data_IF_303130637619
#
_entry.id   IF_303130637619
#
_cell.length_a   1.000
_cell.length_b   1.000
_cell.length_c   1.000
_cell.angle_alpha   90.00
_cell.angle_beta   90.00
_cell.angle_gamma   90.00
#
_symmetry.space_group_name_H-M   'P 1'
#
loop_
_entity.id
_entity.type
_entity.pdbx_description
1 polymer ?
#
# COMPACT_ATOMS: atom_id res chain seq x y z
N UNK A 1 -9.55 16.22 10.25
CA UNK A 1 -8.70 16.92 10.53
C UNK A 1 -7.30 15.75 9.97
N UNK A 2 -6.27 16.76 9.35
CA UNK A 2 -5.27 15.74 9.01
C UNK A 2 -4.21 15.87 10.75
N UNK A 3 -3.99 14.62 10.44
CA UNK A 3 -2.98 14.69 11.87
C UNK A 3 -1.10 14.51 11.01
N UNK A 4 -0.62 15.75 11.96
CA UNK A 4 0.98 15.63 12.39
C UNK A 4 1.38 14.32 13.06
N UNK A 5 2.08 15.24 14.17
CA UNK A 5 2.87 14.16 15.12
C UNK A 5 2.28 14.25 16.49
N UNK A 6 1.18 14.80 17.07
CA UNK A 6 0.35 15.05 17.97
C UNK A 6 0.08 13.87 18.80
N UNK A 7 0.00 13.50 19.85
CA UNK A 7 -1.11 12.50 20.55
C UNK A 7 -2.10 13.47 20.77
N UNK A 8 -3.76 12.94 20.54
CA UNK A 8 -4.94 13.49 20.54
C UNK A 8 -5.81 12.88 22.03
N UNK A 9 -6.45 12.99 22.31
CA UNK A 9 -7.34 12.96 23.55
C UNK A 9 -7.81 11.18 23.25
N UNK A 10 -7.72 10.63 24.01
CA UNK A 10 -7.64 9.17 23.77
C UNK A 10 -7.03 8.15 23.53
N UNK A 11 -5.71 8.82 22.82
CA UNK A 11 -5.12 8.04 22.23
C UNK A 11 -3.89 6.92 23.12
N UNK A 12 -3.33 6.34 22.88
CA UNK A 12 -2.43 5.56 23.42
C UNK A 12 -1.26 5.44 23.06
N UNK A 13 0.13 5.58 23.13
CA UNK A 13 1.53 5.59 22.88
C UNK A 13 1.90 4.28 23.45
N UNK A 14 2.57 3.51 22.81
CA UNK A 14 3.84 2.32 23.74
C UNK A 14 5.14 2.87 23.23
N UNK A 15 5.89 2.45 24.01
CA UNK A 15 7.23 2.35 23.63
C UNK A 15 7.61 0.92 22.83
N UNK A 16 7.91 1.47 21.41
CA UNK A 16 7.80 0.16 20.37
C UNK A 16 9.39 -0.66 21.19
N UNK A 17 9.06 -2.23 21.15
CA UNK A 17 10.17 -3.40 21.71
C UNK A 17 11.39 -3.20 20.59
N UNK A 18 12.13 -3.86 21.05
CA UNK A 18 13.36 -3.65 19.75
C UNK A 18 13.33 -4.42 18.67
N UNK A 19 14.10 -3.82 17.28
CA UNK A 19 13.17 -4.34 15.95
C UNK A 19 13.94 -5.85 15.97
N UNK A 20 12.78 -6.45 15.31
CA UNK A 20 13.39 -7.90 15.20
C UNK A 20 14.53 -8.03 13.72
N UNK A 21 15.10 -9.19 13.99
CA UNK A 21 16.15 -9.33 12.80
C UNK A 21 15.78 -8.94 11.40
N UNK A 22 14.72 -8.97 11.30
CA UNK A 22 14.29 -8.33 9.77
C UNK A 22 14.44 -7.26 9.28
N UNK A 23 14.90 -7.22 7.89
CA UNK A 23 15.27 -5.76 6.89
C UNK A 23 14.57 -5.52 5.81
N UNK A 24 14.49 -4.73 5.49
CA UNK A 24 13.95 -3.96 4.49
C UNK A 24 14.31 -3.36 3.53
N UNK A 25 14.49 -4.07 2.19
CA UNK A 25 15.28 -3.08 0.54
C UNK A 25 14.33 -2.21 -0.27
N UNK A 26 14.75 -1.20 -0.08
CA UNK A 26 14.02 -0.36 -0.66
C UNK A 26 14.47 -0.43 -2.09
N UNK A 27 13.52 -0.86 -3.02
CA UNK A 27 13.78 -1.29 -4.49
C UNK A 27 13.45 0.10 -5.62
N UNK A 28 12.87 1.28 -5.14
CA UNK A 28 12.87 2.23 -5.36
C UNK A 28 12.29 3.21 -4.97
N UNK A 29 12.03 4.28 -6.03
CA UNK A 29 10.98 5.40 -5.28
C UNK A 29 10.02 6.28 -5.92
N UNK A 30 8.73 6.58 -4.95
CA UNK A 30 7.51 7.31 -5.49
C UNK A 30 7.69 8.29 -5.67
N UNK A 31 7.61 8.98 -6.56
CA UNK A 31 7.07 10.59 -6.75
C UNK A 31 5.58 10.81 -7.02
N UNK A 32 5.06 12.04 -5.89
CA UNK A 32 3.96 12.09 -6.61
C UNK A 32 3.91 14.07 -6.43
N UNK A 33 2.77 14.51 -6.86
CA UNK A 33 2.42 16.04 -6.08
C UNK A 33 2.46 16.58 -5.35
N UNK A 34 2.42 15.70 -3.79
CA UNK A 34 2.36 16.20 -2.74
C UNK A 34 3.39 15.81 -1.85
N UNK A 35 3.70 17.25 -1.42
CA UNK A 35 4.92 17.28 -0.44
C UNK A 35 4.73 17.54 0.99
N UNK A 36 2.99 17.46 1.54
CA UNK A 36 2.77 17.70 2.66
C UNK A 36 1.39 16.78 2.57
N UNK A 37 1.52 16.52 4.26
CA UNK A 37 0.27 15.60 4.88
C UNK A 37 -0.94 16.22 4.27
N UNK A 38 -1.05 17.96 4.18
CA UNK A 38 -2.39 18.81 4.60
C UNK A 38 -2.96 18.46 2.99
N UNK A 39 -1.95 17.98 2.15
CA UNK A 39 -2.38 17.68 0.51
C UNK A 39 -2.99 16.46 -0.12
N UNK A 40 -1.52 15.76 0.48
CA UNK A 40 -2.15 14.10 0.50
C UNK A 40 -3.53 13.85 0.53
N UNK A 41 -3.81 13.39 -0.61
CA UNK A 41 -5.51 12.33 -0.31
C UNK A 41 -5.42 11.22 0.46
N UNK A 42 -6.32 11.33 1.38
CA UNK A 42 -6.40 10.14 2.26
C UNK A 42 -6.58 8.80 1.21
N UNK A 43 -7.07 8.52 -0.26
CA UNK A 43 -7.53 7.46 -0.49
C UNK A 43 -6.84 7.77 -1.82
N UNK A 44 -5.95 7.14 -2.59
CA UNK A 44 -5.83 7.27 -4.44
C UNK A 44 -6.83 7.08 -5.10
N UNK A 45 -6.88 7.78 -6.59
CA UNK A 45 -7.82 7.63 -7.39
C UNK A 45 -7.42 7.03 -8.71
N UNK A 46 -7.88 6.19 -9.34
CA UNK A 46 -7.38 6.34 -10.26
C UNK A 46 -7.82 6.90 -11.65
N UNK A 47 -8.35 7.85 -11.74
CA UNK A 47 -8.52 8.79 -12.27
C UNK A 47 -7.45 10.07 -12.00
N UNK A 48 -6.98 9.75 -10.77
CA UNK A 48 -6.24 11.43 -10.13
C UNK A 48 -5.24 11.59 -10.86
N UNK A 49 -4.08 12.58 -10.45
CA UNK A 49 -2.80 13.05 -11.28
C UNK A 49 -1.66 11.67 -11.51
N UNK A 50 -1.22 12.37 -12.62
CA UNK A 50 0.05 11.02 -12.73
C UNK A 50 1.45 11.10 -11.94
N UNK A 51 1.53 9.71 -11.26
CA UNK A 51 2.68 9.84 -10.63
C UNK A 51 3.73 8.98 -11.15
N UNK A 52 5.08 8.93 -10.11
CA UNK A 52 6.50 8.23 -11.33
C UNK A 52 6.92 7.12 -10.04
N UNK A 53 7.28 6.02 -10.40
CA UNK A 53 7.70 4.96 -9.16
C UNK A 53 8.82 5.07 -10.21
N UNK A 54 10.38 4.90 -9.61
CA UNK A 54 11.57 4.81 -9.97
C UNK A 54 11.91 3.82 -9.69
N UNK A 55 12.11 2.57 -10.65
CA UNK A 55 13.04 1.46 -10.09
C UNK A 55 14.24 1.30 -9.70
N UNK A 56 14.99 1.26 -8.55
CA UNK A 56 16.43 0.92 -8.27
C UNK A 56 17.08 0.05 -9.10
N UNK A 57 18.46 -0.02 -9.80
CA UNK A 57 19.41 -1.28 -10.16
C UNK A 57 19.75 -1.48 -8.87
N UNK A 58 20.04 -2.84 -8.93
CA UNK A 58 19.75 -4.21 -9.67
C UNK A 58 18.18 -4.56 -9.92
N UNK A 59 17.28 -3.96 -9.45
CA UNK A 59 15.95 -4.48 -9.69
C UNK A 59 14.77 -4.15 -10.97
N UNK A 60 15.71 -3.01 -11.79
CA UNK A 60 15.09 -2.67 -13.03
C UNK A 60 14.26 -4.40 -14.09
N UNK A 61 15.06 -5.16 -14.21
CA UNK A 61 15.20 -6.31 -14.60
C UNK A 61 13.56 -7.11 -14.38
N UNK A 62 13.55 -6.60 -13.05
CA UNK A 62 12.22 -7.35 -12.20
C UNK A 62 11.11 -6.95 -13.11
N UNK A 63 10.80 -5.87 -13.41
CA UNK A 63 9.83 -4.91 -14.27
C UNK A 63 9.42 -6.20 -15.61
N UNK A 64 10.12 -7.38 -16.15
CA UNK A 64 10.02 -7.88 -17.44
C UNK A 64 8.31 -8.57 -17.47
N UNK A 65 7.74 -7.63 -18.20
CA UNK A 65 6.22 -8.53 -18.54
C UNK A 65 5.27 -7.78 -17.35
N UNK A 66 5.57 -6.58 -17.06
CA UNK A 66 4.38 -5.93 -16.13
C UNK A 66 3.43 -5.01 -16.89
N UNK A 67 3.90 -4.50 -18.10
CA UNK A 67 3.20 -3.84 -18.54
C UNK A 67 1.92 -4.93 -19.73
N UNK A 68 2.14 -6.05 -18.85
CA UNK A 68 0.82 -6.63 -19.20
C UNK A 68 -0.68 -6.41 -18.60
N UNK A 69 -0.01 -5.81 -17.34
CA UNK A 69 -1.48 -6.01 -16.29
C UNK A 69 -2.08 -4.08 -16.00
N UNK A 70 -3.34 -4.20 -16.10
CA UNK A 70 -4.01 -2.82 -16.24
C UNK A 70 -3.73 -2.44 -14.88
N UNK A 71 -3.11 -2.87 -14.08
CA UNK A 71 -3.40 -2.49 -12.21
C UNK A 71 -2.07 -3.21 -11.62
N UNK A 72 -1.56 -2.52 -11.06
CA UNK A 72 -0.51 -3.11 -10.08
C UNK A 72 -0.80 -2.63 -8.42
N UNK A 73 -0.67 -3.43 -7.19
CA UNK A 73 -0.69 -3.45 -5.98
C UNK A 73 0.56 -3.07 -5.52
N UNK A 74 0.93 -1.53 -4.91
CA UNK A 74 2.21 -0.99 -4.80
C UNK A 74 2.02 -1.24 -3.09
N UNK A 75 3.18 -1.66 -2.70
CA UNK A 75 3.76 -1.78 -1.03
C UNK A 75 4.91 -0.42 -1.18
N UNK A 76 4.89 -0.02 -0.31
CA UNK A 76 5.75 1.43 -0.09
C UNK A 76 5.94 1.56 1.34
N UNK A 77 6.97 2.13 2.15
CA UNK A 77 7.00 2.17 2.97
C UNK A 77 7.02 4.04 3.59
N UNK A 78 6.18 4.30 4.57
CA UNK A 78 5.17 5.61 5.26
C UNK A 78 6.82 6.09 6.11
N UNK A 79 7.35 6.36 5.93
CA UNK A 79 8.80 6.78 6.52
C UNK A 79 8.74 7.66 7.96
N UNK A 80 7.66 8.76 7.60
CA UNK A 80 7.68 9.78 8.19
C UNK A 80 6.13 9.81 8.78
N UNK A 81 5.72 8.48 9.28
CA UNK A 81 4.69 8.12 10.04
C UNK A 81 5.43 7.68 11.23
N UNK A 82 4.91 8.15 12.49
CA UNK A 82 5.17 7.34 13.63
C UNK A 82 4.17 6.36 13.66
N UNK A 83 4.97 5.21 14.97
CA UNK A 83 5.09 3.87 14.94
C UNK A 83 4.44 3.36 16.67
N UNK A 84 4.37 4.41 17.39
CA UNK A 84 4.06 3.94 18.94
C UNK A 84 2.61 3.96 19.05
N UNK A 85 1.31 4.39 18.33
CA UNK A 85 0.18 4.01 18.71
C UNK A 85 -0.52 2.95 18.70
N UNK A 86 -1.25 2.31 19.91
CA UNK A 86 -2.08 1.32 20.06
C UNK A 86 -3.61 1.68 19.74
N UNK A 87 -4.03 3.10 20.04
CA UNK A 87 -5.36 3.52 20.25
C UNK A 87 -5.14 4.85 19.38
N UNK A 88 -5.91 4.78 18.47
CA UNK A 88 -6.11 6.13 17.71
C UNK A 88 -7.58 6.75 17.79
N UNK A 89 -7.42 8.25 18.01
CA UNK A 89 -8.94 8.80 17.82
C UNK A 89 -9.29 9.58 16.02
N UNK A 90 -9.58 9.03 15.07
CA UNK A 90 -9.58 9.28 13.98
C UNK A 90 -9.84 10.83 13.47
N UNK A 91 -10.75 10.95 14.55
CA UNK A 91 -11.77 12.12 14.22
C UNK A 91 -11.31 13.22 15.25
N UNK A 92 -10.36 12.89 15.91
CA UNK A 92 -10.08 13.95 16.80
C UNK A 92 -11.20 14.53 18.21
N UNK A 93 -12.13 13.47 18.06
CA UNK A 93 -13.45 13.40 18.55
C UNK A 93 -13.35 12.98 20.16
N UNK A 94 -12.23 12.32 20.66
CA UNK A 94 -12.03 11.43 21.73
C UNK A 94 -12.29 9.79 21.63
N UNK A 95 -13.45 9.38 20.72
CA UNK A 95 -13.44 8.06 20.65
C UNK A 95 -11.99 7.85 19.59
N UNK A 96 -11.44 6.55 20.45
CA UNK A 96 -10.42 5.83 20.12
C UNK A 96 -10.90 4.64 19.68
N UNK A 97 -10.05 3.85 18.52
CA UNK A 97 -9.96 2.53 18.12
C UNK A 97 -8.49 1.63 17.88
N UNK A 98 -8.20 0.49 17.71
CA UNK A 98 -7.48 -0.05 17.64
C UNK A 98 -6.09 0.19 16.82
N UNK A 99 -5.35 0.59 16.35
CA UNK A 99 -4.47 1.03 15.08
C UNK A 99 -4.79 -0.19 13.86
N UNK A 100 -5.28 -1.31 14.47
CA UNK A 100 -5.70 -2.49 13.92
C UNK A 100 -6.89 -2.57 13.24
N UNK A 101 -8.16 -1.86 13.75
CA UNK A 101 -9.07 -1.61 13.20
C UNK A 101 -9.25 -0.73 11.97
N UNK A 102 -8.29 0.40 11.52
CA UNK A 102 -7.54 0.98 11.26
C UNK A 102 -6.60 0.89 10.02
N UNK A 103 -7.12 2.22 8.27
CA UNK A 103 -6.00 1.70 7.63
C UNK A 103 -5.31 3.16 7.58
N UNK A 104 -4.76 3.92 9.09
CA UNK A 104 -3.89 4.84 9.33
C UNK A 104 -2.66 4.51 8.87
N UNK A 105 -1.78 5.68 8.39
CA UNK A 105 -0.45 5.07 7.94
C UNK A 105 0.33 5.11 9.49
N UNK A 106 -0.20 5.73 10.97
CA UNK A 106 0.27 5.21 11.86
C UNK A 106 0.11 4.07 12.79
N UNK A 107 1.41 3.16 12.04
CA UNK A 107 1.52 1.70 12.66
C UNK A 107 2.63 1.53 12.74
N UNK A 108 3.05 0.36 13.74
CA UNK A 108 4.50 -0.23 13.65
C UNK A 108 5.10 -0.65 12.65
N UNK A 109 4.67 -1.33 12.08
CA UNK A 109 5.06 -1.13 10.54
C UNK A 109 4.41 -0.51 9.36
N UNK A 110 4.56 0.75 9.39
CA UNK A 110 4.38 1.58 8.58
C UNK A 110 4.17 1.31 6.84
N UNK A 111 3.52 0.42 6.31
CA UNK A 111 3.66 -0.04 4.77
C UNK A 111 2.38 0.30 4.47
N UNK A 112 1.67 0.88 3.63
CA UNK A 112 1.16 1.54 3.16
C UNK A 112 1.01 0.46 1.63
N UNK A 113 -0.21 0.33 0.86
CA UNK A 113 -0.61 -0.09 -0.03
C UNK A 113 -1.56 0.61 -0.82
N UNK A 114 -1.51 0.68 -2.20
CA UNK A 114 -2.62 1.52 -3.10
C UNK A 114 -2.73 0.36 -4.19
N UNK A 115 -3.76 0.19 -4.72
CA UNK A 115 -4.20 -0.38 -6.22
C UNK A 115 -3.69 0.98 -7.30
N UNK A 116 -3.21 0.97 -8.15
CA UNK A 116 -2.94 1.76 -9.37
C UNK A 116 -3.50 1.31 -10.68
N UNK A 117 -3.55 2.55 -11.25
CA UNK A 117 -3.32 2.02 -13.08
C UNK A 117 -2.12 1.87 -13.45
N UNK A 118 -1.61 1.32 -14.23
CA UNK A 118 -0.54 1.83 -14.90
C UNK A 118 -0.90 2.61 -16.39
N UNK A 119 0.06 3.84 -16.47
CA UNK A 119 -0.18 4.28 -17.56
C UNK A 119 0.93 3.83 -18.41
N UNK A 120 2.04 3.76 -18.54
CA UNK A 120 3.17 3.73 -18.83
C UNK A 120 4.63 2.90 -18.24
N UNK A 121 5.10 2.57 -19.09
CA UNK A 121 6.48 1.86 -18.59
C UNK A 121 7.53 2.56 -19.30
N UNK A 122 8.87 3.16 -18.99
CA UNK A 122 9.45 4.72 -19.76
C UNK A 122 10.40 3.66 -19.07
N UNK A 123 11.35 2.15 -19.10
CA UNK A 123 12.62 1.91 -19.05
C UNK A 123 12.89 1.77 -17.49
N UNK A 124 13.61 2.34 -16.77
CA UNK A 124 13.44 1.94 -14.73
C UNK A 124 12.20 2.92 -14.13
N UNK A 125 11.34 3.45 -15.08
CA UNK A 125 10.18 4.00 -14.39
C UNK A 125 8.86 3.55 -14.77
N UNK A 126 7.95 4.01 -14.19
CA UNK A 126 6.41 3.72 -13.98
C UNK A 126 5.03 4.74 -14.16
N UNK A 127 4.95 4.74 -15.42
CA UNK A 127 3.63 6.12 -14.76
C UNK A 127 2.53 5.23 -14.39
N UNK A 128 1.94 5.88 -13.41
CA UNK A 128 0.55 5.14 -12.36
C UNK A 128 -0.17 6.16 -12.07
N UNK A 129 -1.86 6.28 -11.85
CA UNK A 129 -2.88 6.88 -11.03
C UNK A 129 -3.69 5.91 -9.81
N UNK A 130 -3.27 6.53 -9.05
CA UNK A 130 -4.05 5.92 -7.79
C UNK A 130 -3.34 5.79 -6.46
N UNK A 131 -1.75 6.37 -6.35
CA UNK A 131 -1.18 6.94 -5.37
C UNK A 131 -1.64 7.90 -4.20
N UNK A 132 -1.55 7.78 -2.86
CA UNK A 132 -2.24 8.63 -2.00
C UNK A 132 -0.71 8.62 -0.73
N UNK A 133 0.65 8.39 -1.18
CA UNK A 133 1.50 8.71 -0.10
C UNK A 133 2.40 10.12 -0.48
N UNK A 134 3.31 10.75 0.33
CA UNK A 134 4.16 11.54 -0.19
C UNK A 134 5.38 11.59 -1.42
N UNK A 135 5.73 12.41 -1.75
CA UNK A 135 6.44 12.66 -2.51
C UNK A 135 7.99 12.38 -1.75
N UNK A 136 8.42 11.41 -2.67
CA UNK A 136 9.59 10.98 -1.98
C UNK A 136 9.71 9.14 -1.44
N UNK A 137 8.02 8.65 -1.39
CA UNK A 137 8.14 7.74 -0.27
C UNK A 137 8.85 6.57 -1.31
N UNK A 138 9.73 5.65 0.36
CA UNK A 138 10.29 4.80 -0.87
C UNK A 138 9.34 3.33 -1.17
N UNK A 139 9.90 3.00 -2.08
CA UNK A 139 9.51 1.72 -2.41
C UNK A 139 9.89 0.35 -2.08
N UNK A 140 8.28 -0.76 -1.56
CA UNK A 140 8.83 -2.11 -1.12
C UNK A 140 8.69 -3.01 -2.23
N UNK A 141 7.74 -3.17 -2.73
CA UNK A 141 7.40 -3.81 -3.70
C UNK A 141 6.24 -4.09 -4.60
N UNK A 142 6.11 -4.52 -5.80
CA UNK A 142 4.94 -4.19 -6.71
C UNK A 142 4.83 -5.41 -7.09
N UNK A 143 3.16 -5.43 -6.99
CA UNK A 143 2.35 -7.18 -7.45
C UNK A 143 1.48 -6.85 -8.60
N UNK A 144 1.08 -7.55 -9.38
CA UNK A 144 -0.33 -6.96 -10.25
C UNK A 144 -1.24 -7.61 -9.11
N UNK A 145 -2.47 -6.49 -9.37
CA UNK A 145 -3.43 -6.21 -8.69
C UNK A 145 -4.65 -7.75 -8.77
N UNK A 146 -4.66 -8.71 -7.82
CA UNK A 146 -5.48 -9.52 -7.76
C UNK A 146 -6.62 -9.53 -7.01
N UNK A 147 -7.18 -7.73 -7.15
CA UNK A 147 -8.21 -7.58 -5.84
C UNK A 147 -9.81 -8.33 -6.72
N UNK A 148 -9.87 -8.88 -7.74
CA UNK A 148 -10.71 -9.26 -8.43
C UNK A 148 -10.65 -10.62 -8.59
N UNK A 149 -9.79 -10.87 -7.85
CA UNK A 149 -9.39 -12.58 -7.88
C UNK A 149 -9.49 -13.61 -8.76
N UNK A 150 -9.16 -13.17 -10.13
CA UNK A 150 -8.93 -14.35 -11.18
C UNK A 150 -7.46 -15.33 -10.84
N UNK A 151 -7.67 -16.56 -10.72
CA UNK A 151 -6.66 -17.52 -10.61
C UNK A 151 -5.80 -16.83 -11.50
N UNK A 152 -4.36 -16.99 -11.27
CA UNK A 152 -3.43 -16.64 -12.65
C UNK A 152 -2.60 -18.03 -12.79
N UNK A 153 -2.84 -18.85 -12.67
CA UNK A 153 -2.07 -20.40 -12.03
C UNK A 153 -3.04 -21.08 -12.25
N UNK A 154 -2.85 -22.07 -13.11
CA UNK A 154 -3.74 -23.69 -12.57
C UNK A 154 -4.09 -23.86 -11.23
N UNK A 155 -5.06 -24.51 -10.81
CA UNK A 155 -5.52 -25.00 -9.52
C UNK A 155 -4.34 -25.92 -9.02
N UNK A 156 -3.97 -26.17 -7.86
CA UNK A 156 -2.55 -26.54 -6.80
C UNK A 156 -3.56 -27.54 -6.26
N UNK A 157 -2.66 -28.60 -5.79
CA UNK A 157 -3.36 -29.44 -4.40
C UNK A 157 -3.49 -28.45 -3.12
N UNK A 158 -4.67 -28.78 -2.33
CA UNK A 158 -4.69 -27.44 -1.26
C UNK A 158 -5.31 -25.86 -1.64
N UNK A 159 -5.26 -25.07 -2.57
CA UNK A 159 -6.50 -24.12 -3.30
C UNK A 159 -7.96 -24.68 -2.75
N UNK A 160 -8.41 -23.78 -2.37
CA UNK A 160 -9.79 -23.94 -1.93
C UNK A 160 -10.80 -23.66 -3.15
N UNK A 161 -11.59 -24.67 -2.91
CA UNK A 161 -12.65 -24.94 -4.25
C UNK A 161 -13.74 -24.11 -3.60
N UNK A 162 -14.15 -23.16 -4.21
CA UNK A 162 -15.45 -22.20 -4.03
C UNK A 162 -16.59 -22.92 -4.57
N UNK A 163 -17.29 -22.79 -3.12
CA UNK A 163 -19.07 -23.75 -3.50
C UNK A 163 -19.77 -23.45 -4.85
N UNK A 164 -19.20 -22.95 -5.12
CA UNK A 164 -19.80 -22.34 -6.53
C UNK A 164 -19.58 -23.27 -8.01
N UNK A 165 -18.37 -24.39 -7.67
CA UNK A 165 -18.30 -25.27 -8.69
C UNK A 165 -19.43 -27.02 -7.94
N UNK A 166 -20.23 -26.58 -6.96
CA UNK A 166 -21.67 -27.47 -6.71
C UNK A 166 -22.33 -27.22 -8.63
N UNK A 167 -22.08 -28.19 -9.72
CA UNK A 167 -23.42 -28.15 -10.58
C UNK A 167 -24.46 -28.63 -10.05
N UNK A 168 -25.58 -28.65 -10.67
CA UNK A 168 -27.03 -29.09 -9.56
C UNK A 168 -27.51 -30.19 -10.54
N UNK A 169 -26.63 -31.11 -9.66
CA UNK A 169 -27.31 -33.02 -10.21
C UNK A 169 -28.33 -32.87 -11.06
N UNK A 170 -28.17 -33.19 -12.34
CA UNK A 170 -29.77 -33.85 -13.03
C UNK A 170 -30.05 -35.24 -12.27
N UNK A 171 -31.58 -34.84 -12.06
CA UNK A 171 -32.89 -35.29 -11.39
C UNK A 171 -33.10 -35.91 -12.62
#
# INVERSE_FOLDING_TARGET
>A
MVRLNEIRAGEVAVEPPAAADAGLVFIGRISTPWTSRLDCPRQGRLDGPACRIEIFQPWVAALAGIEAFERLEVLYWLDQSRRDLVLQSPKNDGTARGTFALRSPVRPNPIGTSIVRLAAVEGATLLVHGLDCLDGTPLIDLKPDRSLFKPLAPPQPGDFQTENDASPGRA
#
